data_IF_879503823615
#
_entry.id   IF_879503823615
#
_cell.length_a   1.000
_cell.length_b   1.000
_cell.length_c   1.000
_cell.angle_alpha   90.00
_cell.angle_beta   90.00
_cell.angle_gamma   90.00
#
_symmetry.space_group_name_H-M   'P 1'
#
loop_
_entity.id
_entity.type
_entity.pdbx_description
1 polymer ?
#
# COMPACT_ATOMS: atom_id res chain seq x y z
N UNK A 1 6.02 12.24 -28.30
CA UNK A 1 7.04 11.64 -29.30
C UNK A 1 8.07 10.64 -28.86
N UNK A 2 8.76 10.71 -27.87
CA UNK A 2 9.39 9.65 -27.37
C UNK A 2 9.03 8.82 -26.95
N UNK A 3 7.74 8.36 -26.20
CA UNK A 3 7.37 7.15 -25.68
C UNK A 3 6.85 6.28 -26.83
N UNK A 4 6.32 7.31 -27.86
CA UNK A 4 5.47 6.51 -28.78
C UNK A 4 6.56 5.71 -30.10
N UNK A 5 7.50 6.39 -30.31
CA UNK A 5 8.63 5.82 -30.54
C UNK A 5 10.04 4.97 -30.27
N UNK A 6 9.61 4.95 -28.62
CA UNK A 6 10.81 4.33 -28.06
C UNK A 6 10.07 2.66 -28.62
N UNK A 7 11.97 1.80 -28.70
CA UNK A 7 11.62 0.60 -29.64
C UNK A 7 11.29 -0.62 -28.54
N UNK A 8 11.59 0.00 -27.06
CA UNK A 8 11.80 -0.66 -26.34
C UNK A 8 10.81 -0.75 -24.99
N UNK A 9 9.24 -0.36 -25.31
CA UNK A 9 8.50 -0.27 -25.01
C UNK A 9 7.46 -0.92 -26.14
N UNK A 10 7.00 -2.05 -24.99
CA UNK A 10 5.70 -2.63 -25.38
C UNK A 10 4.41 -1.55 -25.70
N UNK A 11 2.95 -2.33 -26.62
CA UNK A 11 2.46 -1.51 -26.58
C UNK A 11 1.54 -0.79 -25.72
N UNK A 12 1.31 -1.53 -24.57
CA UNK A 12 0.85 -1.31 -23.17
C UNK A 12 1.84 -0.29 -22.22
N UNK A 13 3.26 -0.78 -22.12
CA UNK A 13 3.99 0.13 -21.74
C UNK A 13 3.98 1.19 -21.90
N UNK A 14 3.65 1.73 -23.62
CA UNK A 14 3.52 3.01 -24.12
C UNK A 14 2.17 3.72 -23.91
N UNK A 15 1.32 2.90 -23.73
CA UNK A 15 -0.17 3.30 -23.43
C UNK A 15 -0.40 3.74 -21.90
N UNK A 16 0.79 3.22 -20.87
CA UNK A 16 0.59 3.53 -19.71
C UNK A 16 1.71 4.87 -19.11
N UNK A 17 2.66 4.43 -19.85
CA UNK A 17 3.33 5.76 -20.07
C UNK A 17 2.59 7.46 -20.55
N UNK A 18 1.93 6.92 -21.89
CA UNK A 18 1.27 8.67 -22.17
C UNK A 18 0.43 8.48 -21.25
N UNK A 19 -0.46 8.01 -20.84
CA UNK A 19 -1.49 7.86 -19.93
C UNK A 19 -0.99 8.93 -18.12
N UNK A 20 0.10 8.61 -17.82
CA UNK A 20 1.01 9.21 -16.98
C UNK A 20 1.48 10.77 -17.09
N UNK A 21 1.80 10.83 -18.50
CA UNK A 21 1.88 12.38 -19.36
C UNK A 21 0.50 12.90 -19.22
N UNK A 22 -0.21 12.72 -19.54
CA UNK A 22 -0.99 13.42 -19.42
C UNK A 22 -1.79 13.31 -18.15
N UNK A 23 -1.85 12.91 -16.90
CA UNK A 23 -1.93 12.79 -15.49
C UNK A 23 -1.53 14.27 -15.29
N UNK A 24 0.32 14.04 -15.73
CA UNK A 24 0.93 14.97 -15.10
C UNK A 24 1.04 16.55 -15.87
N UNK A 25 -0.24 16.36 -16.90
CA UNK A 25 0.16 17.78 -17.90
C UNK A 25 -1.37 18.82 -17.49
N UNK A 26 -2.36 17.90 -16.23
CA UNK A 26 -3.37 18.53 -15.74
C UNK A 26 -3.14 19.28 -14.72
N UNK A 27 -3.86 20.27 -14.07
CA UNK A 27 -3.64 21.72 -13.30
C UNK A 27 -3.92 20.74 -11.99
N UNK A 28 -2.45 21.08 -11.70
CA UNK A 28 -2.65 21.23 -10.17
C UNK A 28 -3.73 21.56 -9.22
N UNK A 29 -4.07 20.83 -8.70
CA UNK A 29 -5.53 21.45 -7.05
C UNK A 29 -4.83 22.95 -6.42
N UNK A 30 -5.80 23.95 -5.96
CA UNK A 30 -4.92 24.80 -5.62
C UNK A 30 -4.46 24.85 -4.39
N UNK A 31 -3.12 25.29 -4.01
CA UNK A 31 -2.65 25.02 -3.00
C UNK A 31 -2.17 26.28 -2.37
N UNK A 32 -1.81 26.55 -0.86
CA UNK A 32 -1.16 28.10 -0.63
C UNK A 32 0.32 27.61 -1.31
N UNK A 33 0.44 29.46 -1.46
CA UNK A 33 1.87 29.52 -2.06
C UNK A 33 2.91 28.75 -0.97
N UNK A 34 3.12 28.88 0.24
CA UNK A 34 3.88 28.25 0.95
C UNK A 34 3.52 26.45 0.82
N UNK A 35 2.80 25.95 0.22
CA UNK A 35 3.02 24.64 0.40
C UNK A 35 3.30 24.45 -1.45
N UNK A 36 3.27 25.09 -2.14
CA UNK A 36 3.33 24.42 -3.29
C UNK A 36 5.11 25.02 -3.40
N UNK A 37 5.42 25.85 -2.79
CA UNK A 37 6.94 26.19 -2.69
C UNK A 37 7.62 25.01 -1.90
N UNK A 38 6.78 24.35 -1.21
CA UNK A 38 7.81 23.11 -0.35
C UNK A 38 8.01 21.78 -1.31
N UNK A 39 7.07 21.60 -2.40
CA UNK A 39 7.02 20.97 -3.48
C UNK A 39 7.85 21.29 -4.22
N UNK A 40 8.13 22.42 -5.00
CA UNK A 40 9.30 22.56 -5.87
C UNK A 40 10.51 23.01 -4.95
N UNK A 41 10.76 23.16 -3.86
CA UNK A 41 12.11 22.99 -2.94
C UNK A 41 12.39 21.57 -3.06
N UNK A 42 11.21 20.30 -3.34
CA UNK A 42 11.29 19.05 -2.95
C UNK A 42 11.61 18.67 -1.10
N UNK A 43 11.05 19.66 -0.49
CA UNK A 43 10.98 19.49 1.34
C UNK A 43 10.05 18.19 1.20
N UNK A 44 8.68 18.76 0.58
CA UNK A 44 7.93 17.72 0.03
C UNK A 44 7.46 17.03 -0.62
N UNK A 45 7.32 15.78 -1.17
CA UNK A 45 7.34 14.86 -2.60
C UNK A 45 5.72 14.10 -1.85
N UNK A 46 5.11 14.65 -3.49
CA UNK A 46 3.48 14.26 -3.04
C UNK A 46 3.32 12.69 -4.26
N UNK A 47 4.82 12.18 -4.46
CA UNK A 47 4.84 10.81 -4.44
C UNK A 47 4.58 10.47 -6.31
N UNK A 48 4.71 11.70 -7.07
CA UNK A 48 4.08 11.70 -8.19
C UNK A 48 2.81 10.79 -8.75
N UNK A 49 1.75 11.07 -7.77
CA UNK A 49 0.27 9.95 -8.06
C UNK A 49 -0.33 10.76 -9.19
N UNK A 50 0.40 12.07 -10.38
CA UNK A 50 0.02 12.63 -10.89
C UNK A 50 -1.06 13.95 -10.46
N UNK A 51 -1.14 14.93 -11.09
CA UNK A 51 -1.37 16.14 -10.68
C UNK A 51 -2.36 15.95 -10.16
N UNK A 52 -3.58 15.77 -10.74
CA UNK A 52 -5.39 15.78 -10.03
C UNK A 52 -5.79 14.41 -10.02
N UNK A 53 -5.99 13.78 -8.82
CA UNK A 53 -6.53 12.72 -8.60
C UNK A 53 -7.34 12.13 -8.31
N UNK A 54 -7.51 11.56 -10.13
CA UNK A 54 -8.89 10.61 -10.05
C UNK A 54 -9.39 8.80 -9.93
N UNK A 55 -8.47 9.27 -8.80
CA UNK A 55 -8.25 7.12 -8.38
C UNK A 55 -7.11 7.35 -7.30
N UNK A 56 -8.11 6.48 -6.13
CA UNK A 56 -6.93 6.42 -4.54
C UNK A 56 -5.68 5.51 -5.49
N UNK A 57 -4.68 6.14 -4.16
CA UNK A 57 -3.36 5.43 -4.33
C UNK A 57 -3.68 4.00 -4.03
N UNK A 58 -4.20 3.31 -3.43
CA UNK A 58 -4.23 1.91 -3.14
C UNK A 58 -5.91 1.37 -2.67
N UNK A 59 -6.07 0.55 -3.34
CA UNK A 59 -7.49 0.42 -2.81
C UNK A 59 -7.46 -1.13 -2.61
N UNK A 60 -8.27 -1.42 -1.72
CA UNK A 60 -8.53 -3.01 -1.20
C UNK A 60 -10.15 -3.60 -0.91
N UNK A 61 -10.53 -3.76 -1.63
CA UNK A 61 -12.00 -4.73 -2.04
C UNK A 61 -12.10 -5.53 -1.03
N UNK A 62 -13.10 -5.34 -0.63
CA UNK A 62 -13.90 -6.71 -0.13
C UNK A 62 -14.17 -7.65 -1.35
N UNK A 63 -13.25 -9.03 -1.43
CA UNK A 63 -13.06 -9.89 -2.17
C UNK A 63 -14.25 -11.27 -1.80
N UNK A 64 -14.37 -11.23 -0.93
CA UNK A 64 -15.26 -12.13 0.36
C UNK A 64 -16.62 -11.47 0.00
N UNK A 65 -16.99 -10.26 0.24
CA UNK A 65 -18.54 -9.91 -0.92
C UNK A 65 -18.64 -10.29 -2.27
N UNK A 66 -17.29 -9.74 -3.00
CA UNK A 66 -17.85 -10.03 -4.15
C UNK A 66 -17.59 -11.39 -5.00
N UNK A 67 -17.30 -12.52 -4.09
CA UNK A 67 -17.55 -13.56 -4.54
C UNK A 67 -18.43 -14.07 -4.18
N UNK A 68 -19.27 -13.65 -3.03
CA UNK A 68 -19.94 -14.48 -2.63
C UNK A 68 -21.08 -13.84 -3.09
N UNK A 69 -21.45 -12.58 -3.63
CA UNK A 69 -22.74 -12.09 -4.29
C UNK A 69 -22.45 -11.85 -6.15
N UNK A 70 -21.23 -11.93 -6.23
CA UNK A 70 -20.92 -11.78 -7.95
C UNK A 70 -21.08 -10.55 -7.84
N UNK A 71 -21.05 -9.75 -8.99
CA UNK A 71 -21.29 -8.16 -9.47
C UNK A 71 -22.03 -7.93 -10.55
N UNK A 72 -22.90 -7.05 -11.01
CA UNK A 72 -23.95 -7.06 -11.74
C UNK A 72 -23.11 -6.11 -12.78
N UNK A 73 -22.73 -4.93 -12.44
CA UNK A 73 -21.67 -4.08 -13.60
C UNK A 73 -20.44 -5.33 -14.36
N UNK A 74 -20.48 -6.78 -13.88
CA UNK A 74 -19.34 -7.47 -14.44
C UNK A 74 -20.42 -8.29 -15.18
N UNK A 75 -21.61 -8.83 -14.75
CA UNK A 75 -22.30 -9.52 -15.12
C UNK A 75 -22.24 -11.21 -14.69
N UNK A 76 -21.37 -10.70 -13.76
CA UNK A 76 -20.92 -12.03 -12.72
C UNK A 76 -22.28 -12.29 -11.94
N UNK A 77 -22.48 -13.49 -11.99
CA UNK A 77 -23.37 -14.35 -10.42
C UNK A 77 -21.83 -14.61 -9.54
N UNK A 78 -22.81 -14.97 -8.00
CA UNK A 78 -21.86 -15.51 -7.10
C UNK A 78 -20.62 -16.70 -7.81
N UNK A 79 -19.92 -16.90 -7.00
CA UNK A 79 -18.96 -18.32 -7.83
C UNK A 79 -19.15 -19.67 -6.99
N UNK A 80 -19.71 -20.13 -7.75
CA UNK A 80 -19.78 -21.48 -6.94
C UNK A 80 -19.14 -22.69 -6.54
N UNK A 81 -17.61 -22.25 -6.97
CA UNK A 81 -16.79 -23.20 -7.16
C UNK A 81 -15.08 -22.80 -7.01
N UNK A 82 -14.27 -23.83 -7.07
CA UNK A 82 -12.92 -22.76 -6.50
C UNK A 82 -12.33 -22.34 -8.53
N UNK A 83 -12.96 -22.69 -8.86
CA UNK A 83 -12.18 -22.43 -10.48
C UNK A 83 -13.46 -20.62 -10.88
N UNK A 84 -14.22 -21.25 -10.77
CA UNK A 84 -15.29 -19.48 -10.82
C UNK A 84 -14.43 -18.61 -9.99
N UNK A 85 -14.26 -19.03 -8.45
CA UNK A 85 -13.96 -18.17 -7.77
C UNK A 85 -12.34 -16.96 -8.09
N UNK A 86 -11.34 -18.49 -8.77
CA UNK A 86 -9.96 -18.03 -9.58
C UNK A 86 -10.63 -17.03 -10.77
N UNK A 87 -11.28 -17.85 -11.15
CA UNK A 87 -11.83 -16.66 -13.07
C UNK A 87 -12.23 -15.09 -12.06
N UNK A 88 -13.25 -14.79 -11.36
CA UNK A 88 -13.77 -13.80 -10.75
C UNK A 88 -12.91 -12.95 -10.01
N UNK A 89 -11.91 -13.55 -9.26
CA UNK A 89 -11.05 -12.65 -9.23
C UNK A 89 -9.90 -12.42 -9.93
N UNK A 90 -9.40 -12.86 -11.07
CA UNK A 90 -8.58 -12.10 -12.12
C UNK A 90 -9.45 -11.27 -13.16
N UNK A 91 -10.97 -11.22 -12.63
CA UNK A 91 -11.44 -10.34 -13.80
C UNK A 91 -11.56 -9.11 -12.80
N UNK A 92 -11.68 -9.42 -11.70
CA UNK A 92 -12.01 -8.09 -10.70
C UNK A 92 -10.30 -7.65 -11.06
N UNK A 93 -9.13 -8.17 -10.22
CA UNK A 93 -8.20 -7.56 -10.58
C UNK A 93 -7.91 -6.34 -11.42
N UNK A 94 -8.23 -6.57 -12.95
CA UNK A 94 -8.05 -5.72 -13.53
C UNK A 94 -9.06 -4.59 -13.68
N UNK A 95 -9.76 -4.63 -12.73
CA UNK A 95 -10.38 -3.23 -12.77
C UNK A 95 -10.56 -2.86 -11.34
N UNK A 96 -9.22 -3.00 -10.87
CA UNK A 96 -9.15 -2.70 -9.12
C UNK A 96 -8.03 -1.10 -9.85
N UNK A 97 -8.38 -0.12 -9.09
CA UNK A 97 -7.64 0.85 -9.60
C UNK A 97 -6.04 1.01 -8.30
N UNK A 98 -5.52 1.61 -9.08
CA UNK A 98 -4.04 2.31 -8.07
C UNK A 98 -3.26 3.08 -8.49
N UNK A 99 -2.19 3.36 -7.83
CA UNK A 99 -1.10 4.94 -8.59
C UNK A 99 -0.40 4.00 -9.71
N UNK A 100 -0.56 2.84 -9.47
CA UNK A 100 0.27 1.67 -10.37
C UNK A 100 -0.54 1.44 -12.00
N UNK A 101 -2.11 1.50 -11.95
CA UNK A 101 -2.42 1.01 -12.72
C UNK A 101 -2.77 -0.54 -12.58
N UNK A 102 -2.64 -1.45 -11.41
CA UNK A 102 -2.56 -2.60 -11.40
C UNK A 102 -3.24 -2.71 -9.53
N UNK A 103 -3.88 -3.68 -9.40
CA UNK A 103 -4.37 -4.15 -8.19
C UNK A 103 -2.87 -3.94 -7.30
N UNK A 104 -3.47 -3.58 -6.23
CA UNK A 104 -2.12 -3.61 -5.16
C UNK A 104 -2.52 -4.49 -3.92
N UNK A 105 -3.40 -4.99 -3.66
CA UNK A 105 -4.18 -6.39 -2.87
C UNK A 105 -4.57 -7.27 -3.28
N UNK A 106 -4.59 -8.30 -3.53
CA UNK A 106 -5.22 -9.86 -3.64
C UNK A 106 -6.05 -10.66 -3.09
N UNK A 107 -6.02 -9.44 -1.83
CA UNK A 107 -6.77 -10.50 -0.41
C UNK A 107 -5.92 -11.36 0.34
N UNK A 108 -6.59 -12.16 1.36
CA UNK A 108 -6.55 -13.14 2.19
C UNK A 108 -6.88 -14.33 1.40
N UNK A 109 -5.51 -14.51 0.58
CA UNK A 109 -6.34 -15.50 -0.57
C UNK A 109 -6.22 -17.21 -0.02
N UNK A 110 -5.44 -17.88 1.26
CA UNK A 110 -6.13 -18.76 1.71
C UNK A 110 -7.42 -19.06 2.26
N UNK A 111 -7.57 -17.50 2.89
CA UNK A 111 -9.26 -17.70 3.30
C UNK A 111 -10.09 -17.70 2.76
N UNK A 112 -9.83 -16.57 1.45
CA UNK A 112 -10.71 -15.92 0.65
C UNK A 112 -11.19 -17.12 -0.54
N UNK A 113 -10.44 -18.42 -0.93
CA UNK A 113 -10.27 -19.23 -1.34
C UNK A 113 -10.61 -20.80 -0.78
N UNK A 114 -11.08 -20.68 0.81
CA UNK A 114 -10.94 -21.50 1.39
C UNK A 114 -12.70 -21.95 0.92
N UNK A 115 -13.46 -21.14 1.50
CA UNK A 115 -14.59 -21.59 0.86
C UNK A 115 -15.50 -22.89 -0.04
N UNK A 116 -14.63 -22.48 -1.52
CA UNK A 116 -14.66 -23.08 -2.58
C UNK A 116 -13.55 -24.05 -2.74
N UNK A 117 -13.32 -24.55 -1.96
CA UNK A 117 -12.40 -26.00 -1.87
C UNK A 117 -13.39 -26.81 -2.80
N UNK A 118 -14.34 -27.42 -2.07
CA UNK A 118 -15.61 -28.25 -2.46
C UNK A 118 -14.56 -29.60 -2.18
N UNK A 119 -15.07 -30.80 -3.56
CA UNK A 119 -13.99 -31.81 -3.29
C UNK A 119 -12.52 -32.11 -3.73
N UNK A 120 -11.98 -30.83 -4.32
CA UNK A 120 -10.79 -30.99 -4.79
C UNK A 120 -9.86 -31.48 -4.01
N UNK A 121 -8.59 -32.39 -4.71
CA UNK A 121 -7.60 -32.86 -3.93
C UNK A 121 -6.54 -31.80 -3.67
N UNK A 122 -5.55 -32.24 -2.76
CA UNK A 122 -4.62 -31.42 -2.39
C UNK A 122 -3.81 -30.63 -4.07
N UNK A 123 -3.49 -32.22 -4.92
CA UNK A 123 -3.37 -32.03 -6.16
C UNK A 123 -3.74 -31.19 -7.18
N UNK A 124 -5.18 -31.50 -7.42
CA UNK A 124 -5.88 -30.59 -8.08
C UNK A 124 -5.94 -29.46 -7.52
N UNK A 125 -5.96 -28.68 -6.21
CA UNK A 125 -5.64 -27.32 -6.41
C UNK A 125 -4.25 -26.92 -6.17
N UNK A 126 -3.35 -27.97 -5.89
CA UNK A 126 -1.81 -27.47 -6.37
C UNK A 126 -1.58 -26.89 -7.71
N UNK A 127 -2.37 -27.87 -8.53
CA UNK A 127 -1.69 -27.02 -10.06
C UNK A 127 -2.86 -25.97 -10.57
N UNK A 128 -4.12 -25.48 -10.21
CA UNK A 128 -4.68 -24.45 -10.08
C UNK A 128 -3.42 -23.40 -9.36
N UNK A 129 -3.38 -23.06 -8.06
CA UNK A 129 -2.51 -22.75 -7.32
C UNK A 129 -1.46 -21.96 -7.93
N UNK A 130 -0.79 -22.75 -9.29
CA UNK A 130 0.32 -22.46 -9.56
C UNK A 130 0.09 -21.80 -10.82
N UNK A 131 -0.86 -22.33 -11.45
CA UNK A 131 -1.45 -21.57 -12.61
C UNK A 131 -1.64 -20.48 -12.48
N UNK A 132 -2.89 -20.18 -11.44
CA UNK A 132 -3.18 -18.41 -10.79
C UNK A 132 -1.57 -18.00 -10.28
N UNK A 133 -0.63 -18.12 -9.85
CA UNK A 133 0.18 -17.48 -9.30
C UNK A 133 1.05 -17.04 -10.49
N UNK A 134 1.47 -18.07 -11.49
CA UNK A 134 1.70 -17.45 -12.86
C UNK A 134 1.20 -16.54 -13.85
N UNK A 135 -0.20 -16.71 -13.64
CA UNK A 135 -1.08 -15.59 -14.34
C UNK A 135 -0.72 -14.26 -13.71
N UNK A 136 -1.20 -14.58 -12.36
CA UNK A 136 -0.30 -12.71 -11.70
C UNK A 136 0.54 -12.21 -11.84
N UNK A 137 1.38 -13.31 -11.97
CA UNK A 137 3.55 -12.35 -12.19
C UNK A 137 3.73 -12.50 -14.03
N UNK A 138 2.98 -12.66 -14.94
CA UNK A 138 2.76 -12.51 -16.06
C UNK A 138 1.50 -11.30 -16.90
N UNK A 139 0.63 -10.94 -15.80
CA UNK A 139 -0.21 -9.91 -16.04
C UNK A 139 -0.25 -9.19 -15.33
N UNK A 140 -0.01 -9.02 -14.25
CA UNK A 140 0.15 -7.86 -13.35
C UNK A 140 1.82 -7.91 -13.27
N UNK A 141 2.91 -7.13 -13.78
CA UNK A 141 4.50 -7.48 -13.22
C UNK A 141 4.54 -5.88 -12.43
N UNK A 142 3.68 -5.72 -11.73
CA UNK A 142 4.01 -4.59 -10.38
C UNK A 142 4.30 -5.16 -8.92
N UNK A 143 5.74 -4.48 -8.93
CA UNK A 143 5.99 -4.64 -7.85
C UNK A 143 5.35 -4.22 -6.29
N UNK A 144 4.57 -3.79 -6.47
CA UNK A 144 3.52 -3.48 -5.54
C UNK A 144 2.26 -4.54 -5.61
N UNK A 145 2.08 -5.20 -6.27
CA UNK A 145 0.50 -5.69 -6.23
C UNK A 145 1.20 -7.41 -5.22
N UNK A 146 0.56 -7.40 -4.31
CA UNK A 146 0.34 -7.96 -2.90
C UNK A 146 -0.42 -9.16 -2.43
N UNK A 147 -0.38 -9.95 -1.89
CA UNK A 147 -1.42 -11.06 -1.49
C UNK A 147 -0.84 -11.22 0.14
N UNK A 148 -1.82 -11.55 0.89
CA UNK A 148 -1.80 -12.03 1.97
C UNK A 148 -2.47 -13.21 2.39
N UNK A 149 -1.68 -14.10 3.60
CA UNK A 149 -2.33 -15.58 4.07
C UNK A 149 -1.97 -15.46 4.85
N UNK A 150 -2.87 -16.19 6.07
CA UNK A 150 -2.73 -16.40 7.73
C UNK A 150 -3.50 -15.49 8.18
N UNK A 151 -4.15 -15.32 9.83
CA UNK A 151 -3.09 -15.81 10.43
C UNK A 151 -3.18 -17.49 10.83
N UNK A 152 -4.58 -18.02 10.26
CA UNK A 152 -4.71 -19.43 10.71
C UNK A 152 -4.09 -20.34 9.22
N UNK A 153 -3.45 -21.16 9.71
CA UNK A 153 -3.51 -22.33 9.25
C UNK A 153 -4.31 -23.19 8.54
N UNK A 154 -4.72 -23.15 6.95
CA UNK A 154 -5.07 -24.41 6.15
C UNK A 154 -4.66 -24.63 5.11
N UNK A 155 -5.36 -26.02 4.59
CA UNK A 155 -4.67 -26.70 3.17
C UNK A 155 -4.17 -25.51 1.98
N UNK A 156 -5.08 -24.51 1.96
CA UNK A 156 -4.26 -23.11 0.97
C UNK A 156 -3.46 -22.49 1.20
N UNK A 157 -3.08 -22.44 2.61
CA UNK A 157 -2.12 -21.34 3.38
C UNK A 157 -0.82 -22.52 2.59
N UNK A 158 -0.79 -23.59 3.21
CA UNK A 158 0.32 -24.17 2.90
C UNK A 158 0.58 -24.65 1.20
N UNK A 159 -0.21 -24.55 0.36
CA UNK A 159 -0.02 -24.95 -0.98
C UNK A 159 0.23 -23.40 -1.74
N UNK A 160 -0.15 -22.39 -0.90
CA UNK A 160 0.45 -21.25 -1.47
C UNK A 160 1.53 -21.19 -1.23
N UNK A 161 2.40 -21.33 -0.07
CA UNK A 161 3.50 -21.14 0.54
C UNK A 161 4.35 -21.93 -0.63
N UNK A 162 3.95 -23.37 -1.19
CA UNK A 162 4.38 -24.65 -1.46
C UNK A 162 4.54 -23.78 -3.10
N UNK A 163 4.22 -22.76 -3.17
CA UNK A 163 3.95 -22.46 -4.72
C UNK A 163 5.02 -21.85 -5.05
N UNK A 164 4.57 -20.63 -3.92
CA UNK A 164 6.08 -19.28 -4.01
C UNK A 164 7.13 -19.79 -3.89
N UNK A 165 7.26 -20.71 -3.77
CA UNK A 165 8.87 -20.93 -3.31
C UNK A 165 9.42 -21.99 -4.62
N UNK A 166 7.92 -23.02 -5.31
CA UNK A 166 8.88 -23.47 -6.00
C UNK A 166 8.82 -22.74 -7.27
N UNK A 167 8.24 -21.94 -7.36
CA UNK A 167 7.95 -20.87 -8.38
C UNK A 167 9.30 -19.62 -8.59
N UNK A 168 9.43 -19.07 -7.31
CA UNK A 168 9.93 -18.12 -6.86
C UNK A 168 10.37 -16.74 -8.11
N UNK A 169 8.85 -16.51 -7.86
CA UNK A 169 8.51 -15.22 -9.30
C UNK A 169 8.79 -13.99 -8.10
N UNK A 170 8.96 -12.99 -9.10
CA UNK A 170 9.19 -11.73 -8.16
C UNK A 170 7.83 -11.45 -7.65
N UNK A 171 6.64 -11.26 -8.47
CA UNK A 171 5.74 -10.70 -8.29
C UNK A 171 4.50 -12.55 -7.80
N UNK A 172 3.44 -12.19 -7.13
CA UNK A 172 3.06 -10.99 -6.42
C UNK A 172 4.31 -10.56 -5.02
N UNK A 173 4.36 -10.22 -3.97
CA UNK A 173 4.54 -10.31 -2.98
C UNK A 173 3.66 -10.46 -2.45
N UNK A 174 4.08 -11.06 -0.80
CA UNK A 174 3.64 -12.02 -0.03
C UNK A 174 3.61 -11.99 0.95
N UNK A 175 2.47 -11.46 2.15
CA UNK A 175 2.58 -11.27 3.55
C UNK A 175 2.17 -12.35 4.10
N UNK A 176 2.59 -13.04 4.87
CA UNK A 176 2.62 -14.32 6.39
C UNK A 176 1.78 -13.52 7.20
N UNK A 177 0.58 -12.91 7.47
CA UNK A 177 0.45 -12.48 8.98
C UNK A 177 0.70 -13.69 9.76
N UNK A 178 1.49 -13.44 11.03
CA UNK A 178 1.85 -14.37 12.06
C UNK A 178 0.80 -13.98 13.18
N UNK A 179 0.08 -14.51 14.32
CA UNK A 179 -0.67 -14.64 15.44
C UNK A 179 0.07 -16.00 16.23
N UNK A 180 0.77 -15.27 17.32
CA UNK A 180 0.88 -16.47 18.33
C UNK A 180 0.64 -17.56 19.15
N UNK A 181 -1.15 -17.04 19.40
CA UNK A 181 -1.70 -18.09 19.94
C UNK A 181 -2.93 -18.62 18.35
N UNK A 182 -2.67 -18.47 17.15
CA UNK A 182 -3.13 -19.18 16.37
C UNK A 182 -2.14 -19.93 15.21
N UNK A 183 -1.25 -19.33 15.34
CA UNK A 183 -0.60 -19.89 13.66
C UNK A 183 0.40 -21.31 14.11
N UNK A 184 0.21 -22.20 13.84
CA UNK A 184 0.95 -23.50 14.63
C UNK A 184 2.61 -23.02 14.06
N UNK A 185 3.42 -23.14 14.94
CA UNK A 185 5.06 -23.25 15.29
C UNK A 185 6.09 -23.53 13.90
N UNK A 186 5.42 -24.32 13.48
CA UNK A 186 6.20 -25.72 12.22
C UNK A 186 5.26 -24.49 10.73
N UNK A 187 4.45 -24.08 10.45
CA UNK A 187 4.04 -22.94 9.68
C UNK A 187 4.77 -21.85 9.70
N UNK A 188 4.96 -21.08 10.57
CA UNK A 188 6.23 -20.41 10.56
C UNK A 188 7.72 -20.36 10.32
N UNK A 189 7.68 -21.92 10.85
CA UNK A 189 9.51 -22.36 10.60
C UNK A 189 9.06 -22.46 8.84
N UNK A 190 7.97 -22.79 8.51
CA UNK A 190 8.06 -23.07 6.96
C UNK A 190 8.04 -21.77 6.37
N UNK A 191 7.42 -20.64 7.03
CA UNK A 191 7.24 -19.09 6.15
C UNK A 191 9.10 -19.10 6.29
N UNK A 192 10.02 -19.30 7.21
CA UNK A 192 10.96 -18.66 7.55
C UNK A 192 11.92 -19.52 6.07
N UNK A 193 11.61 -20.98 5.99
CA UNK A 193 12.37 -21.37 5.10
C UNK A 193 12.60 -21.19 3.83
N UNK A 194 10.95 -20.53 3.81
CA UNK A 194 10.39 -20.36 2.11
C UNK A 194 11.27 -18.79 2.22
N UNK A 195 11.44 -17.59 3.33
CA UNK A 195 11.93 -16.71 3.40
C UNK A 195 13.49 -16.78 2.80
N UNK A 196 14.46 -18.47 3.24
CA UNK A 196 15.48 -17.79 3.21
C UNK A 196 15.91 -18.51 1.59
N UNK A 197 14.89 -19.31 0.81
CA UNK A 197 14.76 -19.74 -0.56
C UNK A 197 14.51 -18.58 -1.64
N UNK A 198 13.69 -18.23 -1.29
CA UNK A 198 12.83 -17.00 -2.22
C UNK A 198 12.42 -16.12 -1.92
N UNK A 199 13.07 -15.31 -0.82
CA UNK A 199 13.20 -13.88 -0.10
C UNK A 199 11.36 -13.37 0.03
N UNK A 200 10.45 -14.60 0.23
CA UNK A 200 8.81 -14.39 0.78
C UNK A 200 8.69 -15.72 1.94
N UNK A 201 7.36 -15.62 2.11
CA UNK A 201 6.41 -14.40 2.45
C UNK A 201 7.54 -13.41 3.43
N UNK A 202 7.25 -12.13 3.58
CA UNK A 202 6.82 -10.97 4.72
C UNK A 202 6.65 -12.09 5.89
N UNK A 203 6.92 -11.32 6.67
CA UNK A 203 5.88 -11.68 8.01
C UNK A 203 5.45 -10.47 8.94
N UNK A 204 4.10 -10.10 9.05
CA UNK A 204 3.21 -9.27 9.67
C UNK A 204 2.93 -9.42 10.76
N UNK A 205 2.94 -8.73 12.52
CA UNK A 205 2.73 -9.30 13.43
C UNK A 205 1.35 -9.14 13.44
N UNK A 206 0.20 -10.33 13.58
CA UNK A 206 -1.34 -9.75 13.41
C UNK A 206 -1.92 -9.43 14.90
N UNK A 207 -1.70 -9.78 16.19
CA UNK A 207 -2.29 -8.99 16.79
C UNK A 207 -1.76 -7.52 16.99
N UNK A 208 -0.79 -7.06 17.02
CA UNK A 208 -0.37 -5.28 16.56
C UNK A 208 -1.07 -4.38 15.46
N UNK A 209 -1.54 -5.24 14.85
CA UNK A 209 -2.43 -4.63 13.96
C UNK A 209 -4.02 -4.80 14.08
N UNK A 210 -4.40 -5.80 14.60
CA UNK A 210 -5.79 -6.29 14.86
C UNK A 210 -6.00 -5.23 16.02
N UNK A 211 -4.91 -4.78 17.01
CA UNK A 211 -5.43 -3.60 17.84
C UNK A 211 -5.76 -2.51 17.31
N UNK A 212 -5.19 -2.35 15.92
CA UNK A 212 -5.28 -1.02 15.67
C UNK A 212 -6.89 -0.62 14.79
N UNK A 213 -6.77 -1.84 13.59
CA UNK A 213 -8.32 -1.66 12.84
C UNK A 213 -9.54 -2.95 13.10
N UNK A 214 -8.97 -3.39 14.13
CA UNK A 214 -9.96 -4.96 14.56
C UNK A 214 -9.58 -6.33 13.62
N UNK A 215 -9.54 -7.39 13.95
CA UNK A 215 -8.96 -8.67 13.53
C UNK A 215 -9.87 -8.66 12.24
N UNK A 216 -8.57 -9.06 10.83
CA UNK A 216 -9.42 -9.08 9.65
C UNK A 216 -9.94 -7.78 8.95
N UNK A 217 -9.81 -6.42 9.64
CA UNK A 217 -10.06 -5.25 9.23
C UNK A 217 -8.96 -4.92 8.49
N UNK A 218 -7.89 -5.16 7.92
CA UNK A 218 -6.81 -4.49 7.38
C UNK A 218 -6.38 -5.37 6.24
N UNK A 219 -5.47 -4.52 5.56
CA UNK A 219 -4.91 -5.80 4.82
C UNK A 219 -3.80 -5.20 4.67
N UNK A 220 -2.52 -6.16 3.93
CA UNK A 220 -0.76 -5.63 3.50
C UNK A 220 -1.07 -5.33 2.08
N UNK A 221 -0.28 -4.34 1.97
CA UNK A 221 -0.58 -4.13 0.58
C UNK A 221 0.88 -3.50 0.01
N UNK A 222 0.85 -3.22 -1.09
CA UNK A 222 2.15 -2.62 -1.38
C UNK A 222 3.42 -3.04 -0.99
N UNK A 223 4.40 -1.93 -0.71
CA UNK A 223 5.92 -1.69 -0.07
C UNK A 223 5.49 -1.67 1.88
N UNK A 224 4.59 -2.68 2.55
CA UNK A 224 4.01 -3.36 3.09
C UNK A 224 2.79 -2.20 4.38
N UNK A 225 2.18 -1.67 3.35
CA UNK A 225 1.09 -0.51 3.99
C UNK A 225 -0.01 -1.50 4.45
N UNK A 226 -0.12 -0.95 5.72
CA UNK A 226 -1.66 -1.43 6.40
C UNK A 226 -2.41 -0.60 6.57
N UNK A 227 -3.71 -0.88 5.51
CA UNK A 227 -4.79 -0.15 5.54
C UNK A 227 -6.47 -0.96 5.28
N UNK A 228 -7.17 0.28 5.71
CA UNK A 228 -8.53 -0.30 6.03
C UNK A 228 -8.55 -1.59 4.91
N UNK A 229 -9.10 -2.84 5.16
CA UNK A 229 -10.08 -3.73 4.52
C UNK A 229 -11.27 -2.69 3.87
N UNK A 230 -12.01 -3.24 2.19
CA UNK A 230 -12.94 -2.53 1.98
C UNK A 230 -12.86 -0.74 1.55
N UNK A 231 -11.32 -0.29 1.52
CA UNK A 231 -11.19 0.71 1.91
C UNK A 231 -9.75 0.82 1.20
N UNK A 232 -8.94 1.73 1.28
CA UNK A 232 -7.45 2.01 1.43
C UNK A 232 -7.02 3.47 1.97
N UNK A 233 -5.74 3.63 0.94
CA UNK A 233 -5.24 4.99 0.94
C UNK A 233 -5.52 6.02 -0.40
N UNK A 234 -6.27 7.02 0.05
CA UNK A 234 -6.69 7.91 -0.85
C UNK A 234 -5.60 8.76 -1.34
N UNK A 235 -4.30 9.03 -1.15
CA UNK A 235 -3.04 9.83 -1.69
C UNK A 235 -1.81 10.00 -0.02
N UNK A 236 -0.54 9.32 -0.99
CA UNK A 236 0.38 9.75 -0.13
C UNK A 236 1.22 10.78 -0.29
N UNK A 237 1.85 11.60 0.62
CA UNK A 237 2.46 13.04 0.56
C UNK A 237 3.51 12.57 1.79
N UNK A 238 4.33 12.65 1.35
CA UNK A 238 5.74 12.49 2.52
C UNK A 238 6.90 13.66 2.52
N UNK A 239 7.10 13.98 3.60
CA UNK A 239 8.09 14.77 4.33
C UNK A 239 9.39 14.26 4.36
N UNK A 240 10.28 15.18 3.70
CA UNK A 240 11.61 14.65 3.73
C UNK A 240 12.52 15.53 4.85
N UNK A 241 12.56 14.09 6.15
CA UNK A 241 13.40 15.10 7.12
C UNK A 241 14.46 15.78 7.08
N UNK A 242 15.34 14.96 6.32
CA UNK A 242 16.35 16.11 6.06
C UNK A 242 16.51 17.34 5.79
N UNK A 243 16.01 17.39 4.63
CA UNK A 243 15.70 18.79 4.22
C UNK A 243 15.41 19.86 5.11
N UNK A 244 14.64 19.20 6.24
CA UNK A 244 13.81 20.39 7.13
C UNK A 244 14.95 20.48 8.54
N UNK A 245 15.95 19.33 8.86
CA UNK A 245 17.08 19.81 9.45
C UNK A 245 18.34 20.41 8.87
N UNK A 246 17.73 20.55 7.72
CA UNK A 246 19.08 21.33 6.61
C UNK A 246 18.85 22.75 7.10
N UNK A 247 17.36 22.76 7.04
CA UNK A 247 16.79 24.68 7.17
C UNK A 247 16.70 24.69 8.70
N UNK A 248 16.62 23.98 9.96
CA UNK A 248 16.78 24.60 11.14
C UNK A 248 18.27 24.81 11.59
N UNK A 249 17.71 25.74 12.96
CA UNK A 249 19.31 26.39 13.60
C UNK A 249 19.17 25.20 14.51
N UNK A 250 19.47 24.19 14.68
CA UNK A 250 19.74 23.26 16.11
C UNK A 250 18.25 22.63 16.16
N UNK A 251 18.41 21.59 17.00
CA UNK A 251 17.54 21.13 17.63
C UNK A 251 15.72 21.46 18.58
N UNK A 252 16.40 22.64 18.77
CA UNK A 252 15.30 23.51 19.42
C UNK A 252 14.38 24.12 18.13
N UNK A 253 15.50 24.80 16.99
CA UNK A 253 14.42 24.95 16.19
C UNK A 253 13.45 24.55 15.12
N UNK A 254 14.80 23.27 14.95
CA UNK A 254 13.46 22.19 14.46
C UNK A 254 12.47 21.87 14.88
N UNK A 255 12.25 21.24 16.43
CA UNK A 255 10.77 20.94 17.27
C UNK A 255 10.33 22.11 17.44
N UNK A 256 10.57 23.49 17.38
CA UNK A 256 9.46 24.77 18.10
C UNK A 256 9.01 25.66 16.80
N UNK A 257 9.98 25.50 15.10
CA UNK A 257 9.37 26.15 13.85
C UNK A 257 9.44 25.09 13.35
N UNK A 258 10.53 24.69 12.33
CA UNK A 258 10.77 24.56 11.20
C UNK A 258 10.09 22.50 11.09
N UNK A 259 10.10 22.04 11.39
CA UNK A 259 9.47 20.85 11.84
C UNK A 259 7.82 20.80 11.72
N UNK A 260 7.24 22.17 12.54
CA UNK A 260 5.47 22.01 12.73
C UNK A 260 5.21 22.89 11.51
N UNK A 261 6.00 23.98 11.13
CA UNK A 261 5.69 24.42 9.31
C UNK A 261 5.31 23.42 8.33
N UNK A 262 6.73 22.62 8.55
CA UNK A 262 6.66 21.37 7.05
C UNK A 262 5.49 20.72 7.16
N UNK A 263 5.22 20.13 8.69
CA UNK A 263 4.18 19.39 8.42
C UNK A 263 2.70 19.84 8.16
N UNK A 264 2.70 21.69 8.56
CA UNK A 264 1.61 21.67 8.45
C UNK A 264 0.84 22.31 6.63
N UNK A 265 2.18 22.58 6.31
CA UNK A 265 2.33 22.50 4.31
C UNK A 265 2.00 20.73 3.44
N UNK A 266 2.63 20.18 4.35
CA UNK A 266 1.93 19.05 4.61
C UNK A 266 0.79 18.50 4.11
N UNK A 267 0.26 18.27 5.25
CA UNK A 267 -1.57 18.64 5.35
C UNK A 267 -2.00 19.56 4.73
N UNK A 268 -1.41 20.78 4.48
CA UNK A 268 -2.41 20.82 3.36
C UNK A 268 -2.22 21.00 2.17
N UNK A 269 -1.33 20.28 1.46
CA UNK A 269 -0.60 19.71 0.22
C UNK A 269 -1.96 18.19 0.36
N UNK A 270 -1.58 17.62 1.18
CA UNK A 270 -2.85 15.87 1.45
C UNK A 270 -4.44 16.81 1.42
N UNK A 271 -4.90 17.39 2.04
CA UNK A 271 -6.03 18.20 2.17
C UNK A 271 -5.87 18.68 0.93
N UNK A 272 -5.83 19.27 0.23
CA UNK A 272 -6.18 19.75 -1.49
C UNK A 272 -6.34 18.47 -2.86
N UNK A 273 -5.57 17.06 -2.41
CA UNK A 273 -4.93 16.47 -3.32
C UNK A 273 -6.48 15.09 -2.46
N UNK A 274 -6.87 14.92 -1.44
CA UNK A 274 -8.01 14.08 -1.12
C UNK A 274 -9.56 14.96 -1.03
N UNK A 275 -9.31 16.31 -1.06
CA UNK A 275 -10.23 17.20 -1.64
C UNK A 275 -10.75 16.96 -2.73
N UNK A 276 -9.80 17.16 -3.64
CA UNK A 276 -10.37 16.87 -5.33
C UNK A 276 -10.64 15.67 -5.76
N UNK A 277 -9.99 14.37 -5.00
CA UNK A 277 -10.48 13.00 -5.36
C UNK A 277 -11.70 12.74 -4.72
N UNK A 278 -12.45 13.29 -3.44
CA UNK A 278 -13.33 13.08 -2.54
C UNK A 278 -14.91 13.90 -3.50
N UNK A 279 -14.12 14.79 -4.24
CA UNK A 279 -15.41 15.99 -3.87
C UNK A 279 -15.85 15.77 -5.49
N UNK A 280 -14.29 15.72 -6.35
CA UNK A 280 -14.12 16.48 -7.74
C UNK A 280 -14.20 15.81 -8.83
N UNK A 281 -13.09 14.35 -8.69
CA UNK A 281 -13.00 13.04 -9.29
C UNK A 281 -13.92 12.30 -9.69
N UNK A 282 -15.10 12.52 -9.28
CA UNK A 282 -16.37 11.52 -9.29
C UNK A 282 -15.83 10.11 -9.29
N UNK A 283 -14.82 9.56 -8.64
CA UNK A 283 -14.74 8.36 -7.88
C UNK A 283 -15.46 7.89 -7.22
N UNK A 284 -15.38 8.43 -6.37
CA UNK A 284 -16.21 7.44 -5.14
C UNK A 284 -17.54 7.01 -5.44
N UNK A 285 -18.02 8.39 -5.88
CA UNK A 285 -19.66 8.37 -6.39
C UNK A 285 -20.12 7.80 -7.64
N UNK A 286 -19.02 7.59 -8.71
CA UNK A 286 -19.56 6.81 -10.08
C UNK A 286 -18.81 4.93 -9.70
N UNK A 287 -18.01 5.04 -9.41
CA UNK A 287 -17.01 3.82 -8.62
C UNK A 287 -18.52 2.31 -9.40
N UNK A 288 -18.17 1.19 -9.35
CA UNK A 288 -19.06 0.42 -9.80
C UNK A 288 -18.82 -0.89 -8.05
N UNK A 289 -17.55 -0.33 -7.57
CA UNK A 289 -17.16 -1.06 -6.53
C UNK A 289 -17.56 -0.49 -5.33
N UNK A 290 -17.68 0.62 -5.46
CA UNK A 290 -18.59 1.36 -4.51
C UNK A 290 -19.93 1.30 -4.35
N UNK A 291 -20.95 1.36 -5.77
CA UNK A 291 -22.08 0.48 -5.60
C UNK A 291 -22.36 -0.81 -5.53
N UNK A 292 -21.40 -1.98 -5.85
CA UNK A 292 -21.54 -3.31 -5.46
C UNK A 292 -21.12 -3.24 -3.71
N UNK A 293 -20.89 -2.45 -3.06
CA UNK A 293 -20.31 -2.13 -1.50
C UNK A 293 -19.11 -2.85 -1.77
N UNK A 294 -17.96 -3.28 -2.56
CA UNK A 294 -17.12 -3.20 -2.89
C UNK A 294 -15.96 -2.71 -1.72
N UNK A 295 -16.12 -1.56 -1.83
CA UNK A 295 -15.20 -0.46 -1.08
C UNK A 295 -16.10 0.46 -0.11
N UNK A 296 -15.72 1.16 0.40
CA UNK A 296 -16.89 2.52 0.90
C UNK A 296 -15.61 3.68 1.22
N UNK A 297 -16.12 4.94 0.64
CA UNK A 297 -15.62 6.20 1.01
C UNK A 297 -14.88 6.55 1.87
N UNK A 298 -15.91 6.10 3.08
CA UNK A 298 -14.96 6.13 4.54
C UNK A 298 -14.40 4.97 5.43
N UNK A 299 -13.95 4.48 4.58
CA UNK A 299 -12.62 3.48 4.53
C UNK A 299 -11.54 3.91 3.71
N UNK A 300 -11.26 5.12 3.37
CA UNK A 300 -9.95 5.73 2.93
C UNK A 300 -9.52 6.34 3.76
N UNK A 301 -8.15 6.68 4.10
CA UNK A 301 -7.10 7.48 4.80
C UNK A 301 -6.26 8.38 3.82
N UNK A 302 -5.61 9.45 4.02
CA UNK A 302 -4.93 10.31 3.16
C UNK A 302 -3.70 9.62 4.37
N UNK A 303 -2.53 9.40 3.58
CA UNK A 303 -1.06 9.05 4.47
C UNK A 303 -0.11 10.27 4.41
N UNK A 304 0.23 10.52 5.89
CA UNK A 304 1.45 11.11 6.10
C UNK A 304 2.47 10.26 6.03
N UNK A 305 3.12 10.88 5.03
CA UNK A 305 4.73 10.24 4.90
C UNK A 305 5.61 10.91 5.56
N UNK A 306 6.68 10.18 5.77
CA UNK A 306 7.93 10.99 6.39
C UNK A 306 9.04 9.92 5.02
N UNK A 307 10.78 10.73 5.37
CA UNK A 307 11.66 9.79 4.57
C UNK A 307 13.32 10.39 5.15
N UNK A 308 14.06 10.05 5.44
CA UNK A 308 15.37 10.60 5.89
C UNK A 308 15.65 10.76 7.03
N UNK A 309 14.98 10.33 8.27
CA UNK A 309 15.06 10.54 9.79
C UNK A 309 16.18 10.14 9.91
N UNK A 310 17.53 8.92 9.80
CA UNK A 310 18.66 9.10 10.09
C UNK A 310 19.36 9.66 9.45
N UNK A 311 19.28 10.67 8.23
CA UNK A 311 20.05 12.16 7.95
C UNK A 311 19.53 12.85 8.99
N UNK A 312 18.45 13.19 8.72
CA UNK A 312 18.04 14.44 9.78
C UNK A 312 18.47 14.04 11.32
N UNK A 313 18.25 13.47 11.45
CA UNK A 313 19.00 13.40 12.84
C UNK A 313 20.79 13.36 13.17
N UNK A 314 21.31 12.49 12.61
CA UNK A 314 23.05 13.11 11.81
C UNK A 314 22.79 14.64 11.70
N UNK A 315 22.03 15.25 11.16
CA UNK A 315 22.40 16.59 10.54
C UNK A 315 22.51 17.50 12.60
N UNK A 316 21.38 16.98 12.99
CA UNK A 316 21.30 17.72 14.04
C UNK A 316 22.66 17.49 14.92
N UNK A 317 22.95 16.28 15.16
CA UNK A 317 23.78 16.22 16.31
C UNK A 317 24.85 16.88 15.59
N UNK A 318 25.08 16.93 14.35
CA UNK A 318 26.16 17.99 14.13
C UNK A 318 26.18 19.22 14.13
N UNK A 319 25.11 19.74 14.44
CA UNK A 319 24.61 21.13 14.51
C UNK A 319 25.10 21.17 16.09
N UNK A 320 24.63 20.61 17.10
CA UNK A 320 24.94 20.57 18.74
C UNK A 320 26.36 20.67 19.19
N UNK A 321 27.19 19.77 17.84
CA UNK A 321 28.68 19.77 17.95
C UNK A 321 29.00 18.37 18.61
N UNK A 322 27.79 17.71 18.32
CA UNK A 322 28.21 16.00 18.73
C UNK A 322 28.37 15.43 17.68
N UNK A 323 29.18 14.14 17.68
CA UNK A 323 29.74 13.35 16.51
C UNK A 323 28.67 12.07 16.62
N UNK A 324 27.50 11.69 17.27
CA UNK A 324 26.89 11.06 17.84
C UNK A 324 25.84 10.72 16.26
N UNK A 325 25.75 9.35 15.90
CA UNK A 325 25.16 8.50 14.98
C UNK A 325 24.00 8.03 14.94
N UNK A 326 23.01 8.07 14.16
CA UNK A 326 21.85 7.16 13.99
C UNK A 326 22.27 5.58 14.03
N UNK A 327 21.27 4.62 14.49
CA UNK A 327 21.87 3.55 14.87
C UNK A 327 23.22 2.94 15.37
N UNK A 328 23.88 4.21 15.66
CA UNK A 328 24.93 3.41 16.27
C UNK A 328 25.21 3.87 17.96
N UNK A 329 24.78 5.41 18.16
CA UNK A 329 24.88 6.03 19.38
C UNK A 329 23.19 5.77 20.08
N UNK A 330 23.01 5.60 21.41
CA UNK A 330 22.33 5.52 22.01
C UNK A 330 21.61 7.21 21.88
N UNK A 331 22.07 8.09 22.37
CA UNK A 331 22.07 9.72 22.15
C UNK A 331 21.08 9.88 20.67
N UNK A 332 21.86 9.66 20.01
CA UNK A 332 21.14 9.82 18.37
C UNK A 332 20.17 9.01 18.19
N UNK A 333 20.03 8.04 18.56
CA UNK A 333 18.80 7.21 18.71
C UNK A 333 17.58 7.58 19.51
N UNK A 334 17.93 8.17 20.55
CA UNK A 334 16.76 8.80 21.45
C UNK A 334 16.26 10.20 21.13
N UNK A 335 17.23 10.56 19.68
CA UNK A 335 16.91 11.80 19.13
C UNK A 335 15.44 11.57 17.87
N UNK A 336 16.26 10.79 17.13
CA UNK A 336 15.27 9.73 16.04
C UNK A 336 14.10 8.94 16.97
N UNK A 337 14.12 8.99 17.96
CA UNK A 337 12.73 8.40 18.87
C UNK A 337 11.76 9.05 19.21
N UNK A 338 12.62 10.36 19.52
CA UNK A 338 11.71 11.75 19.85
C UNK A 338 11.20 12.56 18.79
N UNK A 339 11.77 12.53 17.71
CA UNK A 339 11.24 13.02 16.31
C UNK A 339 10.15 11.97 15.84
N UNK A 340 9.90 10.75 15.94
CA UNK A 340 8.95 10.26 15.41
C UNK A 340 7.62 10.18 16.34
N UNK A 341 7.81 10.46 17.70
CA UNK A 341 7.18 10.42 18.62
C UNK A 341 6.27 12.09 19.24
N UNK A 342 7.26 13.18 18.39
CA UNK A 342 6.97 14.12 17.87
C UNK A 342 5.80 14.50 16.83
N UNK A 343 6.00 13.56 15.81
CA UNK A 343 5.20 13.50 14.39
C UNK A 343 4.03 12.69 14.58
N UNK A 344 3.90 11.56 15.70
CA UNK A 344 3.03 10.85 15.99
C UNK A 344 1.59 11.99 16.31
N UNK A 345 2.47 12.27 17.40
CA UNK A 345 1.84 13.32 18.13
C UNK A 345 0.59 14.63 17.47
N UNK A 346 1.87 14.89 16.32
CA UNK A 346 1.20 16.14 15.13
C UNK A 346 0.10 15.69 14.31
N UNK A 347 0.36 14.56 14.11
CA UNK A 347 -1.04 13.66 12.92
C UNK A 347 -1.82 13.30 14.02
N UNK A 348 -2.28 12.79 15.58
CA UNK A 348 -3.37 12.58 16.11
C UNK A 348 -3.70 13.96 16.54
N UNK A 349 -2.93 14.72 16.71
CA UNK A 349 -3.78 16.22 16.91
C UNK A 349 -4.16 16.97 15.21
N UNK A 350 -4.02 16.23 14.17
CA UNK A 350 -4.35 17.15 12.93
C UNK A 350 -5.20 15.93 12.09
N UNK A 351 -6.46 15.90 12.84
CA UNK A 351 -7.01 15.47 12.05
C UNK A 351 -7.66 15.78 10.08
N UNK A 352 -7.23 15.06 9.25
CA UNK A 352 -7.79 15.25 8.00
C UNK A 352 -9.26 14.88 7.51
N UNK A 353 -9.43 15.90 6.47
CA UNK A 353 -10.84 15.56 5.91
C UNK A 353 -11.09 14.45 5.45
N UNK A 354 -11.89 13.80 5.45
CA UNK A 354 -11.63 12.43 5.17
C UNK A 354 -10.95 11.41 5.18
N UNK A 355 -10.91 11.40 6.69
CA UNK A 355 -9.62 10.67 7.09
C UNK A 355 -10.36 9.47 8.16
#
# INVERSE_FOLDING_TARGET
MAIACDPHLSALQKRHFLALEAENDLPYPTLPEAARRALDEGVICDMFEGHAPYKPRYVLPDYTRFLANGSEWLELGPAQDFDDALSMLTILYHHVPSVTSMPVFLGYLDQLLLPYVGILTEEELYIRIKRFWRYLDRTFPDAFMHANLGPSDNILTRLFLRADVELAQVVPNLTFLYHPDITPTERLQQAIENICTCSKPHIANAPLHDNIFTAGGYGIVSCYNVLPLGGGGSTLVRLNLKEVALRSQGEEDFFTRTLPDYCRRQTEILRARSDFLFTRSHFFSQSFLVHGGLIDAQRFVPMFGIFALAEAVDILCQQSGSAARYGQDETANALGYRISVWLDAFVRATPLPHA
#
